data_IF_526741678830
#
_entry.id   IF_526741678830
#
_cell.length_a   1.000
_cell.length_b   1.000
_cell.length_c   1.000
_cell.angle_alpha   90.00
_cell.angle_beta   90.00
_cell.angle_gamma   90.00
#
_symmetry.space_group_name_H-M   'P 1'
#
loop_
_entity.id
_entity.type
_entity.pdbx_description
1 polymer ?
#
# COMPACT_ATOMS: atom_id res chain seq x y z
N UNK A 1 -21.44 -11.12 -17.68
CA UNK A 1 -20.61 -12.25 -17.47
C UNK A 1 -19.77 -12.64 -16.45
N UNK A 2 -19.18 -11.30 -16.09
CA UNK A 2 -18.12 -10.95 -14.43
C UNK A 2 -19.25 -10.77 -13.73
N UNK A 3 -20.31 -9.99 -13.87
CA UNK A 3 -20.59 -9.09 -12.48
C UNK A 3 -21.79 -10.58 -12.13
N UNK A 4 -22.28 -11.61 -12.63
CA UNK A 4 -22.53 -12.49 -11.86
C UNK A 4 -21.62 -13.67 -11.49
N UNK A 5 -20.67 -13.43 -11.93
CA UNK A 5 -19.34 -14.72 -12.23
C UNK A 5 -18.53 -14.30 -10.51
N UNK A 6 -18.03 -13.09 -10.37
CA UNK A 6 -17.36 -12.56 -9.39
C UNK A 6 -18.01 -12.25 -8.08
N UNK A 7 -18.28 -12.36 -7.11
CA UNK A 7 -19.02 -11.76 -6.06
C UNK A 7 -18.53 -10.14 -5.40
N UNK A 8 -19.30 -9.33 -5.18
CA UNK A 8 -18.33 -7.90 -4.95
C UNK A 8 -18.00 -8.84 -3.51
N UNK A 9 -16.58 -8.61 -3.19
CA UNK A 9 -15.55 -8.70 -2.56
C UNK A 9 -15.63 -7.95 -0.96
N UNK A 10 -16.33 -8.68 0.32
CA UNK A 10 -16.21 -8.25 1.27
C UNK A 10 -15.43 -7.37 1.63
N UNK A 11 -15.92 -6.00 2.04
CA UNK A 11 -14.74 -4.52 2.26
C UNK A 11 -14.08 -5.20 3.83
N UNK A 12 -12.95 -4.79 4.38
CA UNK A 12 -12.77 -5.06 5.81
C UNK A 12 -12.53 -3.42 6.37
N UNK A 13 -13.61 -2.91 6.25
CA UNK A 13 -13.84 -1.48 6.67
C UNK A 13 -13.57 -1.63 8.21
N UNK A 14 -13.99 -2.21 9.43
CA UNK A 14 -13.94 -2.34 10.63
C UNK A 14 -12.02 -2.06 11.30
N UNK A 15 -11.50 -2.47 10.59
CA UNK A 15 -9.79 -3.31 10.46
C UNK A 15 -9.20 -2.18 10.35
N UNK A 16 -7.91 -1.89 10.81
CA UNK A 16 -7.07 -0.61 11.28
C UNK A 16 -6.79 -0.59 9.74
N UNK A 17 -6.36 0.86 9.42
CA UNK A 17 -5.93 1.15 8.03
C UNK A 17 -4.90 0.87 7.35
N UNK A 18 -4.83 0.76 6.18
CA UNK A 18 -3.41 -0.19 5.72
C UNK A 18 -3.30 0.36 4.02
N UNK A 19 -2.65 0.47 3.09
CA UNK A 19 -2.74 0.69 2.07
C UNK A 19 -1.47 0.54 1.61
N UNK A 20 -0.92 -0.28 0.68
CA UNK A 20 0.36 -0.57 -0.71
C UNK A 20 0.30 0.98 -1.43
N UNK A 21 1.58 1.53 -1.39
CA UNK A 21 1.91 2.48 -2.08
C UNK A 21 2.09 1.51 -3.36
N UNK A 22 1.61 1.80 -4.38
CA UNK A 22 1.73 1.63 -5.95
C UNK A 22 2.36 2.67 -6.68
N UNK A 23 2.27 3.89 -6.11
CA UNK A 23 2.56 5.25 -7.15
C UNK A 23 3.44 6.58 -6.64
N UNK A 24 4.15 7.27 -6.44
CA UNK A 24 4.30 8.44 -6.00
C UNK A 24 4.70 9.52 -6.81
N UNK A 25 3.69 10.61 -6.59
CA UNK A 25 3.31 12.13 -7.38
C UNK A 25 4.15 13.06 -6.86
N UNK A 26 4.81 14.13 -6.89
CA UNK A 26 5.00 15.36 -6.57
C UNK A 26 3.83 16.72 -7.22
N UNK A 27 3.47 16.93 -6.33
CA UNK A 27 2.04 18.41 -7.34
C UNK A 27 2.88 19.44 -7.26
N UNK A 28 3.25 19.73 -8.16
CA UNK A 28 3.59 21.61 -7.53
C UNK A 28 2.67 22.67 -6.88
N UNK A 29 2.95 23.28 -5.76
CA UNK A 29 2.42 23.88 -5.17
C UNK A 29 1.22 22.92 -3.93
N UNK A 30 1.41 21.74 -4.00
CA UNK A 30 0.39 20.75 -3.19
C UNK A 30 0.82 20.15 -2.15
N UNK A 31 1.99 19.34 -2.79
CA UNK A 31 2.52 18.37 -2.11
C UNK A 31 2.63 17.28 -2.66
N UNK A 32 3.25 16.40 -1.96
CA UNK A 32 3.27 14.68 -2.73
C UNK A 32 2.08 14.06 -2.41
N UNK A 33 1.84 13.02 -3.45
CA UNK A 33 0.48 12.15 -3.22
C UNK A 33 1.03 10.94 -3.53
N UNK A 34 0.20 9.83 -2.82
CA UNK A 34 0.58 8.61 -2.67
C UNK A 34 -0.55 7.63 -3.78
N UNK A 35 -0.64 7.18 -4.34
CA UNK A 35 -1.37 6.07 -4.82
C UNK A 35 -1.28 4.58 -4.57
N UNK A 36 -2.67 4.04 -4.09
CA UNK A 36 -2.98 2.74 -4.22
C UNK A 36 -4.45 2.33 -3.71
N UNK A 37 -4.70 0.97 -3.40
CA UNK A 37 -5.65 0.84 -3.41
C UNK A 37 -5.42 0.57 -1.63
N UNK A 38 -6.39 0.85 -1.11
CA UNK A 38 -6.50 0.90 0.59
C UNK A 38 -6.88 -0.87 1.01
N UNK A 39 -6.23 -1.45 1.42
CA UNK A 39 -6.93 -2.98 1.26
C UNK A 39 -7.03 -2.97 2.25
N UNK A 40 -7.29 -2.84 3.64
CA UNK A 40 -8.17 -2.36 5.11
C UNK A 40 -8.63 -1.21 5.79
N UNK A 41 -9.35 -1.23 6.41
CA UNK A 41 -10.14 -0.06 7.27
C UNK A 41 -10.50 1.26 6.57
N UNK A 42 -10.82 2.36 7.21
CA UNK A 42 -11.44 3.46 6.97
C UNK A 42 -10.32 5.14 7.18
N UNK A 43 -9.91 5.87 6.34
CA UNK A 43 -9.47 6.72 6.53
C UNK A 43 -9.95 8.14 6.37
N UNK A 44 -9.63 9.44 6.69
CA UNK A 44 -10.48 11.27 6.40
C UNK A 44 -9.32 11.98 6.21
N UNK A 45 -9.41 12.89 5.48
CA UNK A 45 -8.24 13.81 5.48
C UNK A 45 -8.45 14.48 7.04
N UNK A 46 -7.21 14.98 7.47
CA UNK A 46 -6.85 15.32 8.83
C UNK A 46 -6.46 14.19 9.32
N UNK A 47 -6.49 12.79 9.50
CA UNK A 47 -5.86 11.63 10.07
C UNK A 47 -4.60 11.61 9.89
N UNK A 48 -4.04 11.24 11.10
CA UNK A 48 -2.40 11.01 10.95
C UNK A 48 -2.04 9.40 11.00
N UNK A 49 -1.19 9.31 9.89
CA UNK A 49 -0.68 7.94 9.25
C UNK A 49 0.72 8.09 9.25
N UNK A 50 1.27 6.58 9.78
CA UNK A 50 2.74 6.49 9.38
C UNK A 50 3.05 6.07 8.30
N UNK A 51 4.37 6.15 7.46
CA UNK A 51 4.94 5.79 6.26
C UNK A 51 6.00 4.50 6.62
N UNK A 52 5.58 3.59 6.48
CA UNK A 52 6.35 2.06 6.87
C UNK A 52 7.14 0.98 5.64
N UNK A 53 7.75 1.19 6.00
CA UNK A 53 9.08 0.05 5.06
C UNK A 53 10.01 0.47 3.97
N UNK A 54 11.20 -0.09 4.09
CA UNK A 54 12.24 0.42 3.12
C UNK A 54 13.26 1.43 3.90
N UNK A 55 12.62 2.26 4.81
CA UNK A 55 13.32 3.24 5.40
C UNK A 55 13.22 3.34 6.58
N UNK A 56 13.71 4.49 7.57
CA UNK A 56 12.98 4.65 9.12
C UNK A 56 11.55 5.01 8.62
N UNK A 57 10.49 4.97 10.03
CA UNK A 57 8.99 4.99 9.63
C UNK A 57 9.04 6.50 10.13
N UNK A 58 8.35 7.20 9.63
CA UNK A 58 7.68 8.72 9.44
C UNK A 58 5.88 8.90 9.54
N UNK A 59 5.71 9.96 10.56
CA UNK A 59 4.44 9.97 11.01
C UNK A 59 4.51 11.43 9.85
N UNK A 60 2.88 11.25 9.39
CA UNK A 60 2.32 12.40 8.84
C UNK A 60 0.75 12.74 8.67
N UNK A 61 0.31 13.84 8.38
CA UNK A 61 -1.01 13.82 7.99
C UNK A 61 -1.79 13.80 6.88
N UNK A 62 -2.97 13.86 6.28
CA UNK A 62 -3.52 13.42 5.20
C UNK A 62 -4.05 14.87 5.39
N UNK A 63 -4.00 15.62 3.90
CA UNK A 63 -4.30 16.71 3.39
C UNK A 63 -5.27 16.55 2.58
N UNK A 64 -5.56 15.49 1.45
CA UNK A 64 -6.75 15.44 0.85
C UNK A 64 -7.03 14.20 0.42
N UNK A 65 -7.79 13.54 -0.08
CA UNK A 65 -7.75 12.76 -0.65
C UNK A 65 -8.58 12.47 -2.31
N UNK A 66 -8.36 11.84 -2.83
CA UNK A 66 -8.97 11.76 -4.62
C UNK A 66 -8.91 10.70 -5.26
N UNK A 67 -9.87 10.63 -5.53
CA UNK A 67 -10.26 9.53 -6.93
C UNK A 67 -10.66 9.61 -8.01
N UNK A 68 -10.20 9.60 -9.06
CA UNK A 68 -10.19 9.90 -10.38
C UNK A 68 -10.65 11.14 -10.48
N UNK A 69 -10.02 12.40 -9.99
CA UNK A 69 -10.17 13.77 -10.31
C UNK A 69 -11.53 14.48 -9.37
N UNK A 70 -11.98 13.60 -8.66
CA UNK A 70 -12.68 13.70 -7.04
C UNK A 70 -12.07 13.73 -6.03
N UNK A 71 -12.24 14.81 -5.51
CA UNK A 71 -12.19 14.78 -3.94
C UNK A 71 -13.21 14.71 -3.02
N UNK A 72 -12.64 13.79 -2.08
CA UNK A 72 -13.33 12.89 -1.07
C UNK A 72 -13.17 13.27 0.05
N UNK A 73 -13.74 13.29 1.01
CA UNK A 73 -14.12 13.31 2.61
C UNK A 73 -13.18 11.64 3.67
N UNK A 74 -13.51 11.38 2.68
CA UNK A 74 -13.48 9.63 3.40
C UNK A 74 -12.90 8.90 2.36
N UNK A 75 -11.95 7.60 2.46
CA UNK A 75 -11.59 6.70 1.85
C UNK A 75 -11.64 5.14 2.25
N UNK A 76 -11.95 4.16 2.01
CA UNK A 76 -13.03 2.96 2.79
C UNK A 76 -11.73 1.81 1.63
N UNK A 77 -11.38 0.81 2.17
CA UNK A 77 -11.06 -0.39 2.03
C UNK A 77 -11.62 -0.80 0.27
N UNK A 78 -10.71 -1.39 -0.61
CA UNK A 78 -10.99 -1.69 -2.19
C UNK A 78 -11.18 -0.29 -2.81
N UNK A 79 -10.49 0.99 -2.51
CA UNK A 79 -10.98 2.30 -3.15
C UNK A 79 -9.57 2.28 -3.75
N UNK A 80 -9.32 2.48 -5.35
CA UNK A 80 -7.90 3.18 -5.33
C UNK A 80 -8.24 4.71 -5.77
N UNK A 81 -7.12 5.28 -4.60
CA UNK A 81 -6.92 6.96 -4.24
C UNK A 81 -5.70 7.19 -4.43
N UNK A 82 -5.78 8.73 -4.71
CA UNK A 82 -4.45 9.56 -4.01
C UNK A 82 -4.55 10.09 -3.17
N UNK A 83 -3.98 10.04 -1.98
CA UNK A 83 -3.38 10.43 -0.60
C UNK A 83 -2.78 11.93 -0.41
N UNK A 84 -3.09 12.28 -0.42
CA UNK A 84 -1.90 14.17 -0.25
C UNK A 84 -1.08 14.16 1.21
N UNK A 85 0.06 13.90 1.47
CA UNK A 85 0.54 13.89 2.55
C UNK A 85 1.29 15.43 2.85
N UNK A 86 0.99 15.44 3.94
CA UNK A 86 1.53 16.86 4.84
C UNK A 86 3.01 16.75 5.11
N UNK A 87 4.23 17.59 4.13
CA UNK A 87 5.38 17.92 4.38
C UNK A 87 6.49 16.73 4.28
N UNK A 88 6.09 15.74 3.71
CA UNK A 88 6.45 14.24 3.02
C UNK A 88 7.02 14.55 1.44
N UNK A 89 8.10 14.66 1.26
CA UNK A 89 8.96 14.56 -0.20
C UNK A 89 8.72 13.49 -0.87
N UNK A 90 9.03 13.62 -2.38
CA UNK A 90 9.16 12.47 -2.91
C UNK A 90 10.17 11.10 -2.60
N UNK A 91 11.14 11.73 -2.42
CA UNK A 91 12.49 11.12 -1.82
C UNK A 91 12.41 10.58 -0.38
N UNK A 92 11.51 10.41 0.03
CA UNK A 92 10.99 10.11 1.67
C UNK A 92 9.97 8.74 1.62
N UNK A 93 8.98 9.01 0.79
CA UNK A 93 8.20 7.95 -0.02
C UNK A 93 8.10 7.38 -1.44
N UNK A 94 8.22 5.80 -1.30
CA UNK A 94 8.28 5.06 -2.30
C UNK A 94 7.59 3.62 -2.88
N UNK A 95 7.26 3.52 -3.93
CA UNK A 95 6.96 2.28 -4.18
C UNK A 95 6.93 0.76 -3.28
N UNK A 96 6.13 0.06 -2.45
CA UNK A 96 6.51 -1.03 -1.91
C UNK A 96 6.54 -0.45 -0.68
N UNK A 97 6.60 0.36 -0.02
CA UNK A 97 6.25 0.85 1.50
C UNK A 97 4.71 1.18 1.32
N UNK A 98 4.21 0.94 2.85
CA UNK A 98 2.94 0.79 2.80
C UNK A 98 2.46 2.07 3.83
N UNK A 99 1.18 2.86 4.13
CA UNK A 99 0.44 3.71 4.36
C UNK A 99 0.02 3.05 5.86
N UNK A 100 -0.11 2.94 6.86
CA UNK A 100 -0.88 2.63 7.50
C UNK A 100 -1.15 3.14 9.16
N UNK A 101 -2.14 2.62 9.85
CA UNK A 101 -2.72 3.58 11.25
C UNK A 101 -1.44 3.41 11.97
N UNK A 102 -1.32 4.73 12.69
CA UNK A 102 -0.03 4.75 13.62
C UNK A 102 0.24 3.65 14.54
N UNK A 103 1.44 2.78 14.68
CA UNK A 103 1.50 1.58 15.38
C UNK A 103 0.84 0.08 15.37
N UNK A 104 0.55 0.06 14.20
CA UNK A 104 -0.47 -0.76 13.92
C UNK A 104 0.39 -1.95 13.13
N UNK A 105 1.62 -1.40 12.24
CA UNK A 105 2.44 -2.52 11.33
C UNK A 105 3.62 -1.92 11.76
N UNK A 106 4.38 -3.09 11.80
CA UNK A 106 6.05 -2.74 12.43
C UNK A 106 6.81 -3.33 11.11
N UNK A 107 8.09 -3.28 10.64
CA UNK A 107 8.53 -3.35 9.39
C UNK A 107 9.84 -4.71 9.65
N UNK A 108 9.64 -6.01 9.19
CA UNK A 108 10.33 -7.32 9.40
C UNK A 108 11.66 -7.33 8.36
N UNK A 109 12.57 -8.19 9.15
CA UNK A 109 13.74 -8.62 7.65
C UNK A 109 14.01 -10.00 7.72
N UNK A 110 13.42 -10.43 9.21
CA UNK A 110 13.54 -11.94 9.14
C UNK A 110 12.07 -12.87 9.23
N UNK A 111 12.04 -14.14 8.53
CA UNK A 111 10.58 -14.63 8.59
C UNK A 111 10.77 -16.21 7.96
N UNK A 112 9.77 -17.12 8.66
CA UNK A 112 10.07 -18.15 8.46
C UNK A 112 8.45 -18.25 6.79
N UNK A 113 9.09 -19.10 6.06
CA UNK A 113 8.06 -19.12 5.09
C UNK A 113 7.48 -20.61 4.63
N UNK A 114 6.55 -20.75 3.66
CA UNK A 114 5.91 -21.96 3.25
C UNK A 114 5.99 -21.19 1.77
N UNK A 115 6.70 -21.83 0.98
CA UNK A 115 7.12 -21.95 -0.43
C UNK A 115 7.21 -22.55 -1.32
N UNK A 116 6.06 -22.37 -2.38
CA UNK A 116 6.04 -23.70 -3.53
C UNK A 116 7.03 -22.93 -5.03
N UNK A 117 7.59 -24.14 -5.12
CA UNK A 117 8.53 -23.83 -6.30
C UNK A 117 8.12 -24.27 -7.24
N UNK A 118 7.78 -23.26 -8.34
CA UNK A 118 6.78 -23.30 -9.58
C UNK A 118 8.02 -24.41 -10.64
N UNK A 119 7.27 -25.41 -11.11
CA UNK A 119 7.63 -26.52 -12.62
C UNK A 119 8.50 -25.45 -13.20
N UNK A 120 9.01 -26.25 -14.38
CA UNK A 120 9.80 -25.59 -15.67
C UNK A 120 8.54 -25.24 -16.70
N UNK A 121 7.27 -26.12 -16.58
CA UNK A 121 6.26 -26.37 -17.35
C UNK A 121 5.54 -25.12 -17.16
N UNK A 122 5.49 -24.46 -15.59
CA UNK A 122 4.78 -23.24 -14.81
C UNK A 122 5.62 -22.21 -15.50
N UNK A 123 6.77 -22.30 -16.10
CA UNK A 123 8.03 -21.40 -16.48
C UNK A 123 8.34 -20.66 -15.20
N UNK A 124 8.41 -21.75 -14.55
CA UNK A 124 9.68 -21.55 -13.25
C UNK A 124 10.77 -21.85 -13.54
N UNK A 125 11.70 -22.46 -12.45
CA UNK A 125 13.38 -22.38 -12.72
C UNK A 125 13.68 -23.64 -13.54
N UNK A 126 14.06 -24.08 -14.25
CA UNK A 126 15.10 -25.07 -14.84
C UNK A 126 15.89 -26.00 -14.21
N UNK A 127 16.56 -24.94 -13.19
CA UNK A 127 17.59 -25.99 -12.20
C UNK A 127 17.39 -25.54 -10.55
N UNK A 128 17.57 -26.82 -9.90
CA UNK A 128 17.73 -26.96 -8.85
C UNK A 128 18.54 -25.25 -8.20
N UNK A 129 18.12 -25.01 -6.14
CA UNK A 129 18.55 -23.93 -6.25
C UNK A 129 19.16 -24.70 -4.42
N UNK A 130 19.78 -24.01 -3.62
CA UNK A 130 20.36 -24.54 -2.44
C UNK A 130 20.02 -23.06 -1.38
N UNK A 131 20.99 -23.66 0.02
CA UNK A 131 20.67 -22.30 1.14
C UNK A 131 21.42 -21.31 0.64
N UNK A 132 21.00 -19.72 0.90
CA UNK A 132 21.71 -19.18 0.54
C UNK A 132 21.88 -18.43 -0.81
N UNK A 133 20.86 -18.82 -2.00
CA UNK A 133 19.86 -18.16 -3.13
C UNK A 133 19.59 -17.01 -2.60
N UNK A 134 19.46 -16.09 -3.49
CA UNK A 134 19.22 -14.54 -3.44
C UNK A 134 18.28 -14.06 -4.74
N UNK A 135 17.14 -14.56 -4.71
CA UNK A 135 16.01 -14.43 -5.80
C UNK A 135 16.23 -13.03 -5.99
#
# INVERSE_FOLDING_TARGET
AVDSYIPTPQRDTEKTFLMAVEDVFSITGRGTVATGRIERGIIKVGDTIEIVGLQETKTTTITGLEMFQKTLDEGMAGDNIGILLRGIQKLEIQRGMVLAQPGTITPHTEFEAEVYILTKEEGGRHTPFFSGYRP
#
